data_IF_558288476984
#
_entry.id   IF_558288476984
#
_cell.length_a   1.000
_cell.length_b   1.000
_cell.length_c   1.000
_cell.angle_alpha   90.00
_cell.angle_beta   90.00
_cell.angle_gamma   90.00
#
_symmetry.space_group_name_H-M   'P 1'
#
loop_
_entity.id
_entity.type
_entity.pdbx_description
1 polymer ?
#
# COMPACT_ATOMS: atom_id res chain seq x y z
N UNK A 1 -5.80 -17.65 16.40
CA UNK A 1 -5.76 -17.74 17.81
C UNK A 1 -3.98 -17.58 17.80
N UNK A 2 -3.47 -16.83 18.65
CA UNK A 2 -2.20 -16.90 19.39
C UNK A 2 -2.07 -16.97 20.39
N UNK A 3 -0.81 -18.02 21.26
CA UNK A 3 -0.88 -18.30 22.77
C UNK A 3 0.66 -17.91 23.01
N UNK A 4 0.74 -17.14 24.15
CA UNK A 4 1.72 -16.95 24.99
C UNK A 4 1.32 -17.74 26.83
N UNK A 5 2.32 -18.32 27.47
CA UNK A 5 2.75 -18.79 28.35
C UNK A 5 3.07 -18.43 29.29
N UNK A 6 3.23 -17.74 30.19
CA UNK A 6 4.33 -17.36 31.08
C UNK A 6 4.38 -17.92 32.70
N UNK A 7 5.10 -18.84 33.23
CA UNK A 7 5.03 -19.71 34.54
C UNK A 7 5.50 -18.75 35.40
N UNK A 8 4.98 -18.80 36.25
CA UNK A 8 4.78 -18.19 38.33
C UNK A 8 5.54 -19.21 38.38
N UNK A 9 6.82 -18.62 39.51
CA UNK A 9 7.74 -19.48 40.14
C UNK A 9 7.23 -18.73 41.43
N UNK A 10 7.73 -19.69 42.68
CA UNK A 10 7.80 -19.52 44.08
C UNK A 10 8.74 -20.84 44.85
N UNK A 11 10.17 -20.17 45.48
CA UNK A 11 10.95 -21.34 46.08
C UNK A 11 11.50 -22.04 44.66
N UNK A 12 11.50 -21.56 43.57
CA UNK A 12 12.04 -22.91 42.74
C UNK A 12 10.88 -23.50 42.58
N UNK A 13 9.90 -23.20 42.59
CA UNK A 13 8.78 -24.44 42.24
C UNK A 13 8.21 -24.03 41.02
N UNK A 14 7.27 -24.18 40.04
CA UNK A 14 5.91 -23.59 39.15
C UNK A 14 4.78 -23.66 40.17
N UNK A 15 4.53 -22.80 40.58
CA UNK A 15 2.99 -22.77 41.10
C UNK A 15 2.21 -22.05 40.70
N UNK A 16 1.93 -21.92 39.62
CA UNK A 16 1.23 -21.67 38.52
C UNK A 16 1.46 -20.93 37.07
N UNK A 17 0.90 -20.99 35.90
CA UNK A 17 0.86 -20.14 34.29
C UNK A 17 -0.16 -19.20 34.33
N UNK A 18 0.35 -18.53 33.81
CA UNK A 18 -0.28 -17.07 33.17
C UNK A 18 -0.75 -17.81 31.22
N UNK A 19 -1.87 -17.88 31.09
CA UNK A 19 -1.86 -17.80 29.91
C UNK A 19 -3.07 -16.88 29.14
N UNK A 20 -2.73 -16.55 28.17
CA UNK A 20 -3.24 -15.72 27.26
C UNK A 20 -3.30 -16.05 25.76
N UNK A 21 -4.80 -16.44 25.44
CA UNK A 21 -5.21 -16.61 24.16
C UNK A 21 -5.97 -15.26 23.64
N UNK A 22 -5.29 -15.02 22.37
CA UNK A 22 -5.75 -13.78 21.70
C UNK A 22 -6.69 -14.43 20.98
N UNK A 23 -7.77 -13.89 20.43
CA UNK A 23 -8.03 -14.43 18.53
C UNK A 23 -7.72 -13.19 17.97
N UNK A 24 -6.98 -13.70 16.89
CA UNK A 24 -6.72 -12.85 16.09
C UNK A 24 -7.36 -12.91 14.41
N UNK A 25 -8.74 -13.77 14.74
CA UNK A 25 -9.03 -14.33 13.42
C UNK A 25 -9.35 -12.80 12.46
N UNK A 26 -10.21 -11.98 12.99
CA UNK A 26 -10.25 -10.39 12.56
C UNK A 26 -9.45 -9.74 11.65
N UNK A 27 -8.25 -9.34 12.78
CA UNK A 27 -7.12 -8.68 12.18
C UNK A 27 -6.82 -9.60 10.70
N UNK A 28 -6.54 -10.60 10.99
CA UNK A 28 -5.49 -11.96 9.71
C UNK A 28 -6.67 -11.26 8.20
N UNK A 29 -8.25 -11.88 8.75
CA UNK A 29 -8.87 -10.98 7.95
C UNK A 29 -9.24 -10.26 7.18
N UNK A 30 -8.69 -8.97 7.66
CA UNK A 30 -8.97 -7.55 7.26
C UNK A 30 -7.52 -7.50 6.54
N UNK A 31 -6.86 -7.94 6.59
CA UNK A 31 -5.22 -8.05 6.10
C UNK A 31 -5.40 -8.86 4.69
N UNK A 32 -5.47 -9.86 4.78
CA UNK A 32 -6.04 -10.58 3.73
C UNK A 32 -6.75 -9.94 2.79
N UNK A 33 -8.18 -9.55 3.53
CA UNK A 33 -8.89 -8.41 2.13
C UNK A 33 -8.28 -7.76 1.73
N UNK A 34 -7.10 -6.70 2.37
CA UNK A 34 -6.58 -5.64 1.85
C UNK A 34 -5.54 -6.06 0.98
N UNK A 35 -4.88 -6.98 1.25
CA UNK A 35 -4.05 -7.67 0.54
C UNK A 35 -4.65 -8.35 -1.11
N UNK A 36 -5.28 -8.89 -1.06
CA UNK A 36 -6.62 -9.25 -2.09
C UNK A 36 -6.77 -8.04 -3.03
N UNK A 37 -7.49 -6.81 -2.49
CA UNK A 37 -7.51 -6.00 -3.04
C UNK A 37 -7.01 -5.23 -3.65
N UNK A 38 -5.88 -4.97 -2.79
CA UNK A 38 -4.48 -3.90 -3.27
C UNK A 38 -3.92 -4.78 -4.74
N UNK A 39 -3.89 -5.80 -4.44
CA UNK A 39 -3.06 -6.93 -6.05
C UNK A 39 -4.28 -6.67 -7.05
N UNK A 40 -5.61 -6.80 -6.53
CA UNK A 40 -6.77 -7.20 -7.74
C UNK A 40 -6.44 -5.69 -8.82
N UNK A 41 -6.42 -4.18 -8.05
CA UNK A 41 -6.14 -3.30 -8.15
C UNK A 41 -5.10 -2.97 -8.93
N UNK A 42 -4.11 -3.26 -8.74
CA UNK A 42 -2.24 -3.27 -9.48
C UNK A 42 -2.96 -3.97 -11.01
N UNK A 43 -3.53 -5.11 -10.83
CA UNK A 43 -4.05 -6.23 -11.78
C UNK A 43 -4.46 -5.37 -13.05
N UNK A 44 -5.59 -5.19 -12.82
CA UNK A 44 -6.55 -3.83 -13.35
C UNK A 44 -5.44 -3.14 -14.15
N UNK A 45 -5.14 -2.24 -13.29
CA UNK A 45 -4.32 -0.79 -13.77
C UNK A 45 -3.05 -1.26 -14.74
N UNK A 46 -2.64 -2.61 -14.58
CA UNK A 46 -1.41 -3.13 -15.12
C UNK A 46 -2.44 -3.67 -17.06
N UNK A 47 -3.25 -3.67 -16.97
CA UNK A 47 -3.46 -4.51 -17.87
C UNK A 47 -4.60 -3.91 -19.29
N UNK A 48 -4.55 -2.37 -17.95
CA UNK A 48 -5.06 -1.55 -18.66
C UNK A 48 -4.65 -0.86 -19.81
N UNK A 49 -4.95 -0.93 -21.25
CA UNK A 49 -4.62 -0.30 -22.65
C UNK A 49 -4.88 0.96 -22.18
N UNK A 50 -5.11 1.65 -21.84
CA UNK A 50 -4.94 2.94 -21.42
C UNK A 50 -3.96 3.83 -20.50
N UNK A 51 -3.45 5.03 -20.38
CA UNK A 51 -3.03 5.07 -19.72
C UNK A 51 -3.43 5.89 -18.73
N UNK A 52 -3.16 5.46 -17.25
CA UNK A 52 -3.92 6.16 -15.86
C UNK A 52 -3.22 6.68 -15.17
N UNK A 53 -2.94 8.07 -15.00
CA UNK A 53 -2.58 8.86 -14.15
C UNK A 53 -3.22 9.57 -12.90
N UNK A 54 -2.87 9.54 -12.06
CA UNK A 54 -3.90 10.21 -10.83
C UNK A 54 -2.96 11.30 -10.04
N UNK A 55 -3.38 12.44 -9.81
CA UNK A 55 -2.99 13.89 -9.56
C UNK A 55 -3.41 14.14 -8.13
N UNK A 56 -2.64 15.06 -7.16
CA UNK A 56 -3.41 15.50 -5.79
C UNK A 56 -3.68 17.11 -6.03
N UNK A 57 -3.98 17.55 -5.27
CA UNK A 57 -4.79 18.91 -5.86
C UNK A 57 -4.22 19.96 -6.07
N UNK A 58 -2.55 19.64 -5.61
CA UNK A 58 -1.89 20.76 -6.02
C UNK A 58 -0.83 20.48 -8.08
N UNK A 59 -1.95 19.65 -8.17
CA UNK A 59 -1.58 18.73 -9.80
C UNK A 59 -0.23 18.22 -9.70
N UNK A 60 0.10 17.68 -8.37
CA UNK A 60 1.24 16.84 -8.42
C UNK A 60 0.54 14.68 -8.87
N UNK A 61 1.73 14.40 -9.42
CA UNK A 61 1.30 13.02 -10.01
C UNK A 61 1.89 12.38 -8.64
N UNK A 62 0.41 11.67 -8.17
CA UNK A 62 1.17 10.44 -7.02
C UNK A 62 0.43 9.16 -7.48
N UNK A 63 0.26 9.08 -8.57
CA UNK A 63 0.06 7.41 -9.22
C UNK A 63 -0.43 7.63 -10.89
N UNK A 64 0.45 6.59 -11.13
CA UNK A 64 0.73 6.37 -12.88
C UNK A 64 1.34 4.60 -12.86
N UNK A 65 0.45 4.20 -14.05
CA UNK A 65 -0.14 2.82 -14.47
C UNK A 65 1.45 2.66 -15.29
N UNK A 66 1.42 1.63 -15.44
CA UNK A 66 2.44 0.76 -16.60
C UNK A 66 2.38 1.82 -17.66
N UNK A 67 1.26 1.90 -18.32
CA UNK A 67 1.02 2.01 -19.54
C UNK A 67 0.71 3.74 -19.82
N UNK A 68 0.83 4.16 -18.54
CA UNK A 68 0.85 5.78 -18.93
C UNK A 68 2.46 6.34 -18.97
N UNK A 69 3.44 5.48 -17.92
CA UNK A 69 4.61 5.34 -17.98
C UNK A 69 4.93 4.98 -19.47
N UNK A 70 4.88 4.38 -20.38
CA UNK A 70 4.92 3.97 -21.18
C UNK A 70 4.74 5.10 -22.76
N UNK A 71 3.33 5.55 -22.30
CA UNK A 71 3.19 6.34 -23.25
C UNK A 71 3.80 8.00 -22.84
N UNK A 72 4.45 7.80 -21.57
CA UNK A 72 5.09 9.63 -21.22
C UNK A 72 6.43 9.37 -21.75
N UNK A 73 6.85 8.17 -21.75
CA UNK A 73 8.43 8.13 -22.26
C UNK A 73 9.08 8.04 -20.40
N UNK A 74 8.25 7.95 -19.47
CA UNK A 74 8.99 7.90 -18.14
C UNK A 74 9.57 6.98 -17.37
N UNK A 75 9.75 5.27 -18.45
CA UNK A 75 9.91 4.25 -17.77
C UNK A 75 11.20 4.32 -17.14
N UNK A 76 11.20 3.49 -16.08
CA UNK A 76 12.02 3.78 -15.04
C UNK A 76 13.03 4.60 -14.16
N UNK A 77 12.49 5.60 -14.67
CA UNK A 77 12.25 7.14 -13.94
C UNK A 77 11.18 7.30 -12.64
N UNK A 78 11.52 8.02 -11.59
CA UNK A 78 10.41 8.01 -10.94
C UNK A 78 9.35 9.55 -11.32
N UNK A 79 8.08 9.18 -10.97
CA UNK A 79 6.99 10.49 -11.14
C UNK A 79 7.13 10.89 -10.12
N UNK A 80 7.69 11.06 -9.17
CA UNK A 80 7.79 11.65 -7.70
C UNK A 80 8.35 12.97 -8.01
N UNK A 81 7.86 14.54 -7.58
CA UNK A 81 8.13 15.90 -8.10
C UNK A 81 7.61 16.07 -9.93
N UNK A 82 6.86 15.21 -10.35
CA UNK A 82 6.20 15.57 -12.09
C UNK A 82 4.85 15.87 -11.34
N UNK A 83 4.46 17.13 -12.13
CA UNK A 83 2.92 17.40 -12.58
C UNK A 83 2.56 17.00 -13.62
N UNK A 84 0.98 17.57 -13.54
CA UNK A 84 0.19 17.46 -14.51
C UNK A 84 0.59 18.69 -15.82
N UNK A 85 1.21 19.30 -15.33
CA UNK A 85 1.67 20.29 -16.33
C UNK A 85 2.74 19.55 -17.18
N UNK A 86 3.69 18.80 -16.91
CA UNK A 86 4.81 18.46 -17.44
C UNK A 86 3.98 17.40 -18.42
N UNK A 87 2.90 16.91 -18.48
CA UNK A 87 2.05 15.95 -19.39
C UNK A 87 1.34 16.84 -20.43
N UNK A 88 0.75 17.44 -19.49
CA UNK A 88 0.20 18.22 -20.87
C UNK A 88 0.53 19.60 -21.32
N UNK A 89 1.87 19.95 -20.83
CA UNK A 89 2.48 20.90 -21.48
C UNK A 89 2.12 22.57 -21.15
N UNK A 90 0.74 22.52 -20.50
CA UNK A 90 0.62 23.45 -19.59
C UNK A 90 1.62 24.08 -19.16
N UNK A 91 1.95 25.07 -19.48
CA UNK A 91 3.23 25.77 -18.50
C UNK A 91 1.98 26.36 -17.46
N UNK A 92 2.29 27.04 -16.27
CA UNK A 92 1.97 27.80 -15.28
C UNK A 92 1.49 28.76 -16.34
N UNK A 93 0.55 29.84 -16.34
CA UNK A 93 0.88 31.24 -16.70
C UNK A 93 1.40 31.98 -16.11
N UNK A 94 2.38 32.15 -16.89
CA UNK A 94 3.51 33.46 -16.12
C UNK A 94 2.85 34.62 -16.14
N UNK A 95 2.57 35.52 -15.11
CA UNK A 95 2.11 36.74 -14.87
C UNK A 95 1.69 37.47 -16.28
#
# INVERSE_FOLDING_TARGET
MHYTSTPIWENGTIIGAVVVFQDVSKIKQTEATLALLQRRNELLLSAAGEGICGFECEGQVDFINPTAYSMLSWQGQNFEGRSIHDIFGLNDPKE
#
